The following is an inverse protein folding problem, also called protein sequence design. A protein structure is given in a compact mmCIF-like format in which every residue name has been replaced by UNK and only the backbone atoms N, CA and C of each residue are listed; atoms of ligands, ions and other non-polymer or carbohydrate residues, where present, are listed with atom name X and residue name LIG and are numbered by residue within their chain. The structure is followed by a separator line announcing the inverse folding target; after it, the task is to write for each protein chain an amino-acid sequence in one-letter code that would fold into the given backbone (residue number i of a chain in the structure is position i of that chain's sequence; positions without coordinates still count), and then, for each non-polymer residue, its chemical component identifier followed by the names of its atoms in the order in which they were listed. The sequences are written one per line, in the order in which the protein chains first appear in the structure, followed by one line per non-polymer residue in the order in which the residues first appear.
data_IF_990224817615
#
_entry.id   IF_990224817615
#
_cell.length_a   1.000
_cell.length_b   1.000
_cell.length_c   1.000
_cell.angle_alpha   90.00
_cell.angle_beta   90.00
_cell.angle_gamma   90.00
#
_symmetry.space_group_name_H-M   'P 1'
#
loop_
_entity.id
_entity.type
_entity.pdbx_description
1 polymer ?
#
# COMPACT_ATOMS: atom_id res chain seq x y z
N UNK A 1 0.54 41.22 -8.00
CA UNK A 1 0.65 40.12 -8.18
C UNK A 1 1.79 39.73 -9.59
N UNK A 2 3.12 39.69 -8.66
CA UNK A 2 3.63 39.30 -9.51
C UNK A 2 4.25 37.82 -10.29
N UNK A 3 4.33 37.30 -11.66
CA UNK A 3 4.27 35.88 -12.14
C UNK A 3 5.05 35.37 -11.76
N UNK A 4 5.38 34.41 -10.78
CA UNK A 4 6.46 33.63 -10.36
C UNK A 4 6.97 32.74 -11.21
N UNK A 5 6.33 32.61 -12.93
CA UNK A 5 6.93 31.86 -13.89
C UNK A 5 7.78 32.71 -14.84
N UNK A 6 8.67 33.24 -14.40
CA UNK A 6 9.78 33.57 -15.68
C UNK A 6 9.58 32.97 -17.17
N UNK A 7 9.02 33.69 -17.61
CA UNK A 7 8.97 33.82 -19.24
C UNK A 7 10.05 33.30 -19.94
N UNK A 8 10.54 31.90 -20.32
CA UNK A 8 11.55 31.61 -20.83
C UNK A 8 11.29 32.09 -22.93
N UNK A 9 12.04 32.80 -23.10
CA UNK A 9 11.79 33.28 -24.27
C UNK A 9 12.87 32.31 -25.10
N UNK A 10 12.00 31.50 -26.01
CA UNK A 10 12.38 30.57 -26.94
C UNK A 10 12.98 31.34 -27.70
N UNK A 11 14.43 31.93 -27.86
CA UNK A 11 14.68 32.83 -29.13
C UNK A 11 15.92 32.09 -29.81
N UNK A 12 15.76 31.80 -30.61
CA UNK A 12 16.51 31.43 -31.88
C UNK A 12 17.34 32.46 -32.78
N UNK A 13 18.52 33.14 -32.10
CA UNK A 13 19.46 33.99 -32.36
C UNK A 13 20.71 33.39 -33.22
N UNK A 14 20.64 34.10 -34.08
CA UNK A 14 22.19 33.89 -35.44
C UNK A 14 22.67 35.01 -35.45
N UNK A 15 23.93 34.55 -34.73
CA UNK A 15 25.05 35.23 -34.96
C UNK A 15 25.90 35.00 -36.11
N UNK A 16 26.46 35.68 -36.77
CA UNK A 16 27.13 35.96 -38.24
C UNK A 16 28.03 34.79 -38.24
N UNK A 17 27.98 33.77 -37.64
CA UNK A 17 29.08 32.79 -37.09
C UNK A 17 28.46 31.05 -37.23
N UNK A 18 27.42 31.02 -36.30
CA UNK A 18 26.89 29.38 -35.88
C UNK A 18 25.41 29.94 -35.40
N UNK A 19 24.34 28.57 -35.29
CA UNK A 19 23.26 28.42 -34.64
C UNK A 19 23.31 28.13 -33.06
N UNK A 20 23.26 29.51 -32.43
CA UNK A 20 23.02 29.48 -30.73
C UNK A 20 21.79 28.14 -30.51
N UNK A 21 22.46 27.59 -30.16
CA UNK A 21 21.43 26.58 -29.80
C UNK A 21 20.94 26.93 -27.53
N UNK A 22 19.66 27.48 -27.99
CA UNK A 22 18.78 28.43 -27.05
C UNK A 22 18.05 27.14 -25.73
N UNK A 23 19.34 27.23 -24.58
CA UNK A 23 19.13 27.02 -23.98
C UNK A 23 19.99 27.72 -22.10
N UNK A 24 20.31 29.38 -23.44
CA UNK A 24 20.76 30.07 -22.16
C UNK A 24 19.77 30.71 -21.14
N UNK A 25 20.00 31.30 -20.03
CA UNK A 25 18.75 32.13 -19.30
C UNK A 25 18.65 33.26 -20.13
N UNK A 26 17.84 34.05 -20.22
CA UNK A 26 17.61 35.32 -20.36
C UNK A 26 19.03 36.45 -20.25
N UNK A 27 19.88 36.82 -20.40
CA UNK A 27 20.62 38.15 -20.22
C UNK A 27 21.42 37.38 -19.49
N UNK A 28 22.03 35.48 -20.16
CA UNK A 28 23.47 35.00 -19.57
C UNK A 28 23.92 34.90 -20.81
N UNK A 29 25.31 35.44 -20.39
CA UNK A 29 26.24 35.57 -21.81
C UNK A 29 27.15 34.08 -21.80
N UNK A 30 27.63 33.53 -23.60
CA UNK A 30 28.41 32.41 -23.34
C UNK A 30 29.20 31.59 -22.44
N UNK A 31 29.85 32.77 -21.86
CA UNK A 31 30.73 31.64 -20.71
C UNK A 31 29.90 31.71 -19.54
N UNK A 32 29.10 32.63 -19.24
CA UNK A 32 28.13 32.39 -17.71
C UNK A 32 27.46 30.97 -18.33
N UNK A 33 27.10 30.36 -19.40
CA UNK A 33 26.17 29.71 -19.96
C UNK A 33 27.03 28.50 -19.75
N UNK A 34 28.20 28.26 -20.06
CA UNK A 34 29.07 27.40 -20.06
C UNK A 34 29.66 27.13 -18.55
N UNK A 35 29.70 27.62 -17.75
CA UNK A 35 29.56 27.58 -16.34
C UNK A 35 28.96 26.67 -15.74
N UNK A 36 27.28 27.28 -16.19
CA UNK A 36 26.11 26.59 -15.62
C UNK A 36 26.49 24.98 -15.93
N UNK A 37 26.52 24.77 -17.20
CA UNK A 37 26.53 23.09 -17.97
C UNK A 37 27.49 22.57 -17.68
N UNK A 38 28.84 23.29 -16.80
CA UNK A 38 29.82 22.38 -16.22
C UNK A 38 29.54 22.24 -15.03
N UNK A 39 28.84 23.07 -14.07
CA UNK A 39 28.30 23.04 -12.52
C UNK A 39 27.19 22.03 -12.45
N UNK A 40 26.17 21.60 -13.78
CA UNK A 40 24.98 21.09 -13.75
C UNK A 40 25.72 19.79 -13.93
N UNK A 41 26.85 19.50 -14.65
CA UNK A 41 27.08 18.17 -15.48
C UNK A 41 28.10 17.81 -13.16
N UNK A 42 28.67 18.64 -12.92
CA UNK A 42 28.96 18.03 -12.01
C UNK A 42 28.26 17.73 -11.16
N UNK A 43 26.51 18.50 -10.60
CA UNK A 43 25.90 18.24 -10.27
C UNK A 43 25.18 16.43 -10.32
N UNK A 44 25.59 16.50 -11.56
CA UNK A 44 24.72 14.90 -12.19
C UNK A 44 25.87 14.19 -12.02
N UNK A 45 27.23 14.35 -11.74
CA UNK A 45 27.96 13.43 -11.91
C UNK A 45 28.57 13.55 -10.52
N UNK A 46 27.84 14.39 -9.61
CA UNK A 46 27.75 14.70 -7.95
C UNK A 46 26.61 13.64 -7.47
N UNK A 47 25.66 13.67 -8.23
CA UNK A 47 24.75 12.54 -7.85
C UNK A 47 24.68 11.15 -8.12
N UNK A 48 25.96 10.54 -9.07
CA UNK A 48 26.15 9.54 -9.58
C UNK A 48 26.57 8.62 -7.88
N UNK A 49 25.57 7.38 -8.19
CA UNK A 49 25.26 6.82 -6.80
C UNK A 49 27.02 6.02 -6.07
N UNK A 50 28.05 6.68 -6.85
CA UNK A 50 29.55 5.75 -6.29
C UNK A 50 30.26 6.55 -5.49
N UNK A 51 29.95 8.26 -5.72
CA UNK A 51 30.83 9.28 -4.71
C UNK A 51 31.13 8.62 -3.52
N UNK A 52 32.54 8.62 -2.81
CA UNK A 52 33.48 7.79 -2.26
C UNK A 52 32.31 6.50 -1.53
N UNK A 53 32.25 5.54 -2.45
CA UNK A 53 31.74 4.48 -2.18
C UNK A 53 32.94 3.42 -2.29
N UNK A 54 33.08 2.41 -1.70
CA UNK A 54 33.81 1.12 -1.65
C UNK A 54 34.18 1.27 -3.39
N UNK A 55 35.99 1.09 -3.54
CA UNK A 55 36.06 0.51 -5.40
C UNK A 55 36.68 -1.08 -4.86
N UNK A 56 36.17 -1.99 -5.11
CA UNK A 56 36.63 -3.76 -4.51
C UNK A 56 37.17 -3.62 -5.74
N UNK A 57 37.00 -3.45 -7.29
CA UNK A 57 37.86 -3.91 -8.58
C UNK A 57 39.69 -3.22 -7.92
N UNK A 58 39.43 -2.50 -6.65
CA UNK A 58 41.23 -1.78 -6.39
C UNK A 58 41.61 -2.34 -5.00
N UNK A 59 40.96 -3.37 -4.44
CA UNK A 59 41.15 -4.19 -2.88
C UNK A 59 42.71 -5.03 -3.35
N UNK A 60 43.78 -4.70 -2.80
CA UNK A 60 44.80 -5.40 -2.83
C UNK A 60 45.10 -5.46 -1.23
N UNK A 61 45.23 -6.73 -0.58
CA UNK A 61 45.72 -7.80 0.50
C UNK A 61 44.91 -6.46 1.84
N UNK A 62 45.23 -5.51 2.60
CA UNK A 62 45.04 -4.82 3.64
C UNK A 62 44.30 -3.43 3.37
N UNK A 63 44.58 -3.27 1.82
CA UNK A 63 44.30 -1.78 1.16
C UNK A 63 43.10 -1.54 0.51
N UNK A 64 42.13 -0.96 1.25
CA UNK A 64 40.53 -0.41 1.01
C UNK A 64 41.10 0.78 0.05
N UNK A 65 39.87 0.71 -1.07
CA UNK A 65 40.32 1.39 -2.39
C UNK A 65 38.79 2.16 -2.20
N UNK A 66 38.72 3.33 -2.89
CA UNK A 66 37.51 3.99 -2.82
C UNK A 66 37.32 4.87 -3.86
N UNK A 67 36.27 5.05 -4.37
CA UNK A 67 36.04 6.60 -5.11
C UNK A 67 35.87 7.61 -5.04
N UNK A 68 36.55 8.36 -5.49
CA UNK A 68 36.12 10.10 -5.14
C UNK A 68 35.18 10.56 -5.27
N UNK A 69 35.05 11.86 -5.14
CA UNK A 69 33.36 12.47 -5.27
C UNK A 69 33.68 13.84 -5.44
N UNK A 70 32.63 14.64 -5.52
CA UNK A 70 32.58 16.36 -5.44
C UNK A 70 31.93 16.74 -4.25
N UNK A 71 32.14 17.80 -3.83
CA UNK A 71 31.92 17.71 -3.09
C UNK A 71 31.50 19.71 -2.85
N UNK A 72 30.53 20.36 -2.30
CA UNK A 72 29.99 21.68 -2.19
C UNK A 72 30.56 22.21 -0.72
N UNK A 73 31.77 22.78 -1.41
CA UNK A 73 32.26 23.51 0.07
C UNK A 73 32.48 24.87 -0.30
N UNK A 74 31.08 25.31 -0.85
CA UNK A 74 31.67 27.13 -1.32
C UNK A 74 31.66 27.22 -2.40
N UNK A 75 32.64 26.08 -2.96
CA UNK A 75 33.22 25.80 -4.24
C UNK A 75 32.90 24.38 -4.55
N UNK A 76 32.45 23.63 -5.92
CA UNK A 76 32.32 22.36 -6.25
C UNK A 76 34.23 21.62 -6.31
N UNK A 77 34.62 21.23 -5.25
CA UNK A 77 35.70 20.39 -5.50
C UNK A 77 35.32 19.24 -5.88
N UNK A 78 36.57 18.39 -6.72
CA UNK A 78 36.69 17.47 -6.95
C UNK A 78 38.12 16.75 -6.29
N UNK A 79 37.46 15.59 -5.51
CA UNK A 79 38.23 14.52 -4.55
C UNK A 79 38.63 13.61 -5.49
N UNK A 80 39.70 13.06 -5.48
CA UNK A 80 39.91 11.99 -6.28
C UNK A 80 40.17 10.58 -5.63
N UNK A 81 40.13 9.54 -6.69
CA UNK A 81 40.29 8.11 -5.68
C UNK A 81 41.21 7.73 -4.95
N UNK A 82 40.86 7.13 -3.75
CA UNK A 82 42.20 7.15 -2.11
C UNK A 82 41.82 5.67 -2.62
N UNK A 83 43.07 5.20 -1.26
CA UNK A 83 43.50 3.85 -0.79
C UNK A 83 43.43 4.46 0.47
N UNK A 84 43.33 3.03 1.52
CA UNK A 84 43.47 3.66 2.98
C UNK A 84 44.18 1.81 3.21
N UNK A 85 45.00 1.80 4.05
CA UNK A 85 45.73 0.54 4.57
C UNK A 85 45.08 0.28 5.83
N UNK A 86 44.45 -0.63 5.93
CA UNK A 86 43.57 -1.05 7.42
C UNK A 86 44.93 -2.05 8.20
N UNK A 87 44.09 -2.22 9.30
CA UNK A 87 44.71 -3.00 10.42
C UNK A 87 44.80 -4.55 10.06
N UNK A 88 45.13 -5.61 10.04
CA UNK A 88 44.73 -6.59 9.92
C UNK A 88 43.73 -7.33 10.94
N UNK A 89 43.14 -8.77 10.70
CA UNK A 89 42.11 -9.31 11.75
C UNK A 89 41.59 -8.17 12.30
N UNK A 90 41.12 -7.10 12.00
CA UNK A 90 40.25 -6.15 12.48
C UNK A 90 38.58 -5.69 11.95
N UNK A 91 38.00 -4.98 12.56
CA UNK A 91 36.56 -4.15 11.90
C UNK A 91 37.89 -2.46 11.65
N UNK A 92 37.44 -2.04 10.77
CA UNK A 92 37.33 -0.45 10.75
C UNK A 92 36.08 0.35 10.17
N UNK A 93 36.32 1.09 10.67
CA UNK A 93 34.86 2.10 10.16
C UNK A 93 35.88 3.32 9.36
N UNK A 94 35.40 3.30 7.79
CA UNK A 94 36.07 3.93 7.12
C UNK A 94 34.71 5.56 6.70
N UNK A 95 35.51 6.61 7.25
CA UNK A 95 34.51 7.53 7.38
C UNK A 95 35.30 8.60 6.18
N UNK A 96 34.58 10.12 6.38
CA UNK A 96 34.70 11.41 5.39
C UNK A 96 35.04 12.68 6.50
N UNK A 97 35.36 13.68 5.94
CA UNK A 97 35.01 14.77 6.39
C UNK A 97 34.18 15.88 5.45
N UNK A 98 33.46 16.41 5.99
CA UNK A 98 33.20 17.47 4.79
C UNK A 98 33.67 18.09 3.65
N UNK A 99 35.26 17.90 4.23
CA UNK A 99 36.06 18.65 3.08
C UNK A 99 36.51 17.45 2.06
N UNK A 100 36.19 16.07 2.25
CA UNK A 100 36.82 15.28 1.45
C UNK A 100 37.95 14.13 1.85
N UNK A 101 38.41 14.27 3.20
CA UNK A 101 39.70 13.72 3.82
C UNK A 101 38.93 12.47 4.27
N UNK A 102 39.49 11.53 3.63
CA UNK A 102 38.97 9.90 4.16
C UNK A 102 39.97 9.09 5.18
N UNK A 103 39.62 8.49 6.19
CA UNK A 103 40.45 8.04 7.23
C UNK A 103 39.29 6.89 8.25
N UNK A 104 40.56 5.72 8.55
CA UNK A 104 39.55 4.92 9.03
C UNK A 104 40.03 4.86 10.85
N UNK A 105 38.74 4.61 11.62
CA UNK A 105 39.01 4.42 12.54
C UNK A 105 38.76 3.07 13.65
N UNK A 106 38.78 2.62 14.62
CA UNK A 106 38.80 1.45 15.24
C UNK A 106 37.45 0.64 16.24
N UNK A 107 36.80 2.51 16.42
CA UNK A 107 35.55 2.15 17.41
C UNK A 107 34.55 2.97 16.95
N UNK A 108 33.73 2.15 16.16
CA UNK A 108 32.40 2.94 15.38
C UNK A 108 32.71 4.11 14.82
N UNK A 109 31.90 4.76 13.72
CA UNK A 109 31.87 6.21 13.05
C UNK A 109 31.68 7.21 14.38
N UNK A 110 32.94 8.13 14.20
CA UNK A 110 32.78 9.31 14.36
C UNK A 110 31.91 10.22 14.25
N UNK A 111 30.65 10.36 14.86
CA UNK A 111 29.73 10.86 14.17
C UNK A 111 29.04 12.25 15.59
N UNK A 112 28.84 12.92 14.99
CA UNK A 112 28.47 13.61 14.15
C UNK A 112 29.78 14.13 13.11
N UNK A 113 30.21 14.58 13.35
CA UNK A 113 31.60 15.08 12.69
C UNK A 113 32.18 14.44 11.61
N UNK A 114 32.50 13.56 10.98
CA UNK A 114 32.58 12.33 10.46
C UNK A 114 31.44 11.58 9.70
N UNK A 115 31.61 11.85 8.25
CA UNK A 115 30.17 11.32 7.64
C UNK A 115 30.78 9.35 7.07
N UNK A 116 30.10 8.70 7.33
CA UNK A 116 29.89 7.07 7.67
C UNK A 116 30.53 7.36 6.14
N UNK A 117 31.09 6.08 5.98
CA UNK A 117 31.15 5.70 4.48
C UNK A 117 31.42 3.81 3.96
N UNK A 118 31.92 3.32 4.92
CA UNK A 118 32.11 2.10 4.85
C UNK A 118 32.56 0.93 6.16
N UNK A 119 31.91 -0.13 6.92
CA UNK A 119 32.42 -0.73 7.39
C UNK A 119 32.71 -2.34 7.11
N UNK A 120 34.61 -1.84 7.10
CA UNK A 120 35.57 -2.91 6.87
C UNK A 120 35.74 -4.10 7.40
N UNK A 121 36.11 -5.55 7.45
CA UNK A 121 36.49 -6.07 8.20
C UNK A 121 37.81 -7.16 7.30
N UNK A 122 38.96 -6.58 7.79
CA UNK A 122 39.73 -7.97 7.86
C UNK A 122 40.67 -9.14 8.18
N UNK A 123 40.86 -10.00 7.75
CA UNK A 123 41.84 -11.70 8.28
C UNK A 123 42.26 -11.91 7.26
N UNK A 124 43.76 -12.62 7.89
CA UNK A 124 44.74 -13.06 7.60
C UNK A 124 44.89 -11.67 6.09
N UNK A 125 45.45 -11.29 6.29
CA UNK A 125 45.89 -10.03 5.13
C UNK A 125 44.81 -9.62 4.24
N UNK A 126 43.93 -9.80 4.37
CA UNK A 126 43.17 -9.40 3.36
C UNK A 126 41.60 -8.91 3.56
N UNK A 127 41.22 -8.49 2.95
CA UNK A 127 39.90 -7.72 3.37
C UNK A 127 38.67 -8.68 2.66
N UNK A 128 37.94 -9.01 3.94
CA UNK A 128 36.87 -10.22 4.07
C UNK A 128 35.37 -9.81 3.84
N UNK A 129 35.71 -8.51 4.47
CA UNK A 129 34.12 -8.13 4.12
C UNK A 129 34.11 -6.58 4.05
N UNK A 130 32.99 -6.22 3.39
CA UNK A 130 33.19 -4.20 3.10
C UNK A 130 31.19 -4.05 3.11
N UNK A 131 30.73 -3.45 4.14
CA UNK A 131 29.19 -2.97 4.29
C UNK A 131 29.35 -1.35 4.06
N UNK A 132 28.56 -1.19 3.15
CA UNK A 132 28.47 0.15 2.29
C UNK A 132 27.78 0.78 3.85
N UNK A 133 27.97 2.49 4.46
CA UNK A 133 27.59 2.32 5.47
C UNK A 133 27.19 4.21 4.90
N UNK A 134 26.98 4.31 3.72
CA UNK A 134 26.33 5.73 3.30
C UNK A 134 25.19 6.27 3.41
N UNK A 135 24.82 7.19 4.39
CA UNK A 135 23.64 7.53 4.43
C UNK A 135 23.06 7.36 2.65
N UNK A 136 21.46 7.17 2.55
CA UNK A 136 20.89 7.22 1.90
C UNK A 136 20.68 8.97 1.26
N UNK A 137 20.59 8.97 -0.03
CA UNK A 137 20.60 10.06 -0.60
C UNK A 137 18.78 10.77 -0.10
N UNK A 138 19.13 12.00 0.75
CA UNK A 138 17.77 12.43 1.20
C UNK A 138 17.35 11.66 2.78
N UNK A 139 18.01 10.99 3.37
CA UNK A 139 18.18 10.22 4.43
C UNK A 139 18.56 11.08 5.41
N UNK A 140 18.06 11.67 6.06
CA UNK A 140 18.83 12.52 7.20
C UNK A 140 19.71 11.28 7.95
N UNK A 141 21.29 11.23 8.26
CA UNK A 141 21.79 10.61 8.29
C UNK A 141 21.41 9.96 10.16
N UNK A 142 21.48 9.23 10.32
CA UNK A 142 20.89 8.58 11.17
C UNK A 142 22.14 7.68 12.54
N UNK A 143 23.09 8.72 13.07
CA UNK A 143 23.36 8.51 14.24
C UNK A 143 22.86 8.08 15.26
N UNK A 144 22.20 6.96 14.81
CA UNK A 144 22.02 5.72 16.23
C UNK A 144 21.48 4.60 15.50
N UNK A 145 22.03 3.62 16.45
CA UNK A 145 21.63 2.15 16.27
C UNK A 145 20.65 1.72 15.35
N UNK A 146 21.20 1.02 14.25
CA UNK A 146 20.08 0.39 13.73
C UNK A 146 18.97 0.74 13.88
N UNK A 147 18.10 1.34 12.94
CA UNK A 147 16.86 1.34 12.70
C UNK A 147 16.36 1.23 11.12
N UNK A 148 15.33 0.40 11.03
CA UNK A 148 15.34 -0.07 9.55
C UNK A 148 13.73 0.18 9.42
N UNK A 149 13.38 0.97 9.09
CA UNK A 149 12.10 1.89 8.68
C UNK A 149 11.83 1.13 7.53
N UNK A 150 10.70 -0.04 7.74
CA UNK A 150 10.28 -0.55 6.60
C UNK A 150 8.68 0.15 6.49
N UNK A 151 8.69 0.93 5.06
CA UNK A 151 7.54 1.97 4.63
C UNK A 151 6.96 1.06 3.54
N UNK A 152 5.96 0.59 3.98
CA UNK A 152 4.88 -0.03 3.23
C UNK A 152 3.27 0.31 3.65
N UNK A 153 2.61 1.05 2.59
CA UNK A 153 1.56 1.26 2.30
C UNK A 153 0.39 0.14 3.29
N UNK A 154 -0.80 0.98 4.01
CA UNK A 154 -2.00 1.28 3.95
C UNK A 154 -2.23 1.86 5.42
N UNK A 155 -2.33 3.23 5.36
CA UNK A 155 -3.60 4.10 5.39
C UNK A 155 -3.05 4.35 7.44
N UNK A 156 -2.72 3.61 7.92
CA UNK A 156 -2.10 3.70 9.56
C UNK A 156 -1.24 3.80 10.24
N UNK A 157 -0.58 4.83 10.55
CA UNK A 157 1.03 4.86 11.35
C UNK A 157 0.95 4.00 12.24
N UNK A 158 1.44 2.43 12.25
CA UNK A 158 1.93 1.90 13.70
C UNK A 158 3.41 1.90 13.78
N UNK A 159 4.22 3.41 14.45
CA UNK A 159 5.63 3.14 15.31
C UNK A 159 5.76 2.86 16.40
N UNK A 160 6.38 1.22 15.58
CA UNK A 160 6.95 -0.04 16.48
C UNK A 160 8.11 0.73 16.98
N UNK A 161 8.78 1.34 18.20
CA UNK A 161 10.28 0.94 18.30
C UNK A 161 10.49 -0.02 18.75
N UNK A 162 11.49 -0.91 18.34
CA UNK A 162 12.24 -1.81 18.87
C UNK A 162 13.70 -2.00 19.20
N UNK A 163 14.50 -2.64 20.19
CA UNK A 163 15.59 -2.51 20.60
C UNK A 163 16.71 -3.92 19.93
N UNK A 164 17.62 -3.77 19.47
CA UNK A 164 17.90 -4.62 18.66
C UNK A 164 18.92 -5.64 19.40
N UNK A 165 18.63 -5.45 21.28
CA UNK A 165 18.82 -7.16 22.00
C UNK A 165 17.62 -7.92 21.75
N UNK A 166 16.63 -7.63 21.34
CA UNK A 166 15.73 -8.13 20.99
C UNK A 166 15.61 -9.41 19.66
N UNK A 167 16.53 -9.34 18.95
CA UNK A 167 16.50 -9.99 17.99
C UNK A 167 16.00 -11.40 17.90
N UNK A 168 16.28 -12.20 19.13
CA UNK A 168 15.88 -13.77 19.22
C UNK A 168 14.31 -13.88 19.55
N UNK A 169 13.75 -12.38 20.10
CA UNK A 169 12.29 -12.16 19.93
C UNK A 169 11.39 -11.63 18.75
N UNK A 170 12.40 -11.35 18.15
CA UNK A 170 12.07 -11.01 16.42
C UNK A 170 11.57 -11.91 15.27
N UNK A 171 12.04 -13.55 15.92
CA UNK A 171 11.87 -14.70 15.24
C UNK A 171 10.63 -14.68 15.71
N UNK A 172 10.25 -14.73 17.08
CA UNK A 172 8.41 -14.48 17.58
C UNK A 172 7.51 -13.75 17.34
N UNK A 173 8.02 -13.08 17.04
CA UNK A 173 7.69 -11.35 16.32
C UNK A 173 7.34 -11.76 14.75
N UNK A 174 8.10 -12.06 14.40
CA UNK A 174 7.80 -12.89 12.63
C UNK A 174 7.15 -13.70 12.51
N UNK A 175 7.43 -14.98 13.40
CA UNK A 175 6.12 -15.82 13.27
C UNK A 175 4.61 -15.46 13.70
N UNK A 176 4.56 -14.89 14.56
CA UNK A 176 3.22 -13.97 15.13
C UNK A 176 2.65 -13.11 13.53
N UNK A 177 3.63 -12.55 13.45
CA UNK A 177 2.81 -11.71 12.32
C UNK A 177 2.79 -12.19 10.95
N UNK A 178 3.63 -13.37 10.64
CA UNK A 178 3.62 -14.79 9.71
C UNK A 178 1.79 -15.18 9.90
N UNK A 179 1.36 -15.27 10.98
CA UNK A 179 0.16 -16.02 11.41
C UNK A 179 -1.09 -14.88 11.56
N UNK A 180 -0.52 -13.97 11.30
CA UNK A 180 -1.50 -12.78 11.35
C UNK A 180 -2.48 -12.09 10.71
N UNK A 181 -1.42 -12.60 9.12
CA UNK A 181 -1.85 -12.66 7.93
C UNK A 181 -2.92 -13.47 7.23
N UNK A 182 -3.73 -13.78 7.59
CA UNK A 182 -4.95 -14.69 6.83
C UNK A 182 -4.35 -15.19 5.72
N UNK A 183 -4.30 -16.46 5.26
CA UNK A 183 -4.52 -16.70 3.88
C UNK A 183 -6.18 -15.91 3.72
N UNK A 184 -5.85 -15.59 1.90
CA UNK A 184 -6.94 -14.48 1.32
C UNK A 184 -8.64 -14.67 2.03
N UNK A 185 -9.00 -14.06 3.16
CA UNK A 185 -9.62 -14.05 3.96
C UNK A 185 -10.93 -14.68 3.78
N UNK A 186 -10.87 -15.69 4.29
CA UNK A 186 -12.34 -16.78 4.25
C UNK A 186 -13.30 -16.17 5.20
N UNK A 187 -13.47 -14.56 4.65
CA UNK A 187 -14.72 -14.71 5.25
C UNK A 187 -16.24 -15.02 5.61
N UNK A 188 -16.46 -16.23 6.36
CA UNK A 188 -17.36 -16.82 6.59
C UNK A 188 -19.14 -16.64 6.80
N UNK A 189 -18.59 -15.06 7.52
CA UNK A 189 -19.69 -14.66 8.29
C UNK A 189 -19.34 -12.90 8.18
N UNK A 190 -20.47 -12.56 8.13
CA UNK A 190 -20.51 -11.01 7.39
C UNK A 190 -21.37 -10.44 8.90
N UNK A 191 -20.84 -9.49 9.83
CA UNK A 191 -21.80 -9.04 10.99
C UNK A 191 -21.86 -7.42 10.85
N UNK A 192 -23.22 -7.30 10.63
CA UNK A 192 -23.72 -6.02 10.61
C UNK A 192 -23.56 -5.47 12.21
N UNK A 193 -22.63 -4.17 12.24
CA UNK A 193 -22.40 -3.31 13.64
C UNK A 193 -23.19 -2.49 14.11
N UNK A 194 -24.42 -2.39 13.28
CA UNK A 194 -25.10 -1.51 13.27
C UNK A 194 -26.90 -1.71 13.21
N UNK A 195 -27.33 -1.00 14.13
CA UNK A 195 -29.19 -1.35 14.03
C UNK A 195 -29.66 -0.83 12.58
N UNK A 196 -30.52 -1.22 11.99
CA UNK A 196 -31.30 -1.25 11.41
C UNK A 196 -30.33 0.06 9.62
N UNK A 197 -29.05 -0.42 9.67
CA UNK A 197 -28.27 0.34 8.36
C UNK A 197 -28.31 -0.69 6.99
N UNK A 198 -28.19 -2.35 7.07
CA UNK A 198 -27.90 -2.60 6.53
C UNK A 198 -26.34 -2.83 5.76
N UNK A 199 -26.34 -4.08 5.05
CA UNK A 199 -24.71 -3.90 4.43
C UNK A 199 -24.97 -3.54 3.07
N UNK A 200 -24.47 -3.29 2.40
CA UNK A 200 -24.31 -3.19 0.97
C UNK A 200 -22.84 -4.39 0.81
N UNK A 201 -23.40 -5.28 -0.70
CA UNK A 201 -22.40 -5.96 -1.03
C UNK A 201 -22.20 -6.20 -2.32
N UNK A 202 -21.36 -5.15 -3.20
CA UNK A 202 -21.05 -4.87 -4.57
C UNK A 202 -20.95 -6.39 -4.51
N UNK A 203 -20.71 -7.08 -6.11
CA UNK A 203 -20.16 -7.89 -6.68
C UNK A 203 -20.09 -9.47 -6.43
N UNK A 204 -21.18 -9.22 -5.30
CA UNK A 204 -21.77 -10.39 -4.72
C UNK A 204 -21.93 -11.51 -6.17
N UNK A 205 -20.84 -12.68 -5.80
CA UNK A 205 -20.84 -13.50 -7.22
C UNK A 205 -21.22 -15.16 -6.15
N UNK A 206 -22.75 -15.39 -6.53
CA UNK A 206 -23.18 -16.39 -5.61
C UNK A 206 -23.36 -17.72 -6.55
N UNK A 207 -22.84 -18.91 -6.62
CA UNK A 207 -22.63 -19.95 -7.31
C UNK A 207 -24.31 -20.70 -7.17
N UNK A 208 -24.30 -20.71 -8.51
CA UNK A 208 -25.86 -21.52 -8.85
C UNK A 208 -25.90 -22.87 -7.47
N UNK A 209 -26.91 -22.99 -7.09
CA UNK A 209 -27.88 -24.28 -6.31
C UNK A 209 -27.69 -23.88 -4.79
N UNK A 210 -26.70 -22.94 -4.10
CA UNK A 210 -26.88 -22.80 -2.65
C UNK A 210 -27.62 -21.41 -2.32
N UNK A 211 -28.16 -20.47 -2.91
CA UNK A 211 -29.86 -20.00 -2.55
C UNK A 211 -30.90 -20.52 -2.31
N UNK A 212 -31.00 -21.08 -1.20
CA UNK A 212 -32.60 -21.50 -0.69
C UNK A 212 -32.95 -20.57 -0.66
N UNK A 213 -34.03 -20.43 -1.39
CA UNK A 213 -35.33 -19.69 -1.56
C UNK A 213 -36.51 -20.42 -1.09
N UNK A 214 -36.56 -20.03 0.75
CA UNK A 214 -37.90 -21.31 0.64
C UNK A 214 -38.44 -20.88 -0.51
N UNK A 215 -39.05 -22.28 -0.68
CA UNK A 215 -39.88 -22.62 -1.69
C UNK A 215 -41.36 -22.82 -1.03
N UNK A 216 -42.83 -21.46 -1.48
CA UNK A 216 -44.01 -22.03 -1.07
C UNK A 216 -44.65 -23.44 -1.71
N UNK A 217 -45.55 -24.07 -1.33
CA UNK A 217 -46.70 -24.92 -1.98
C UNK A 217 -47.70 -23.58 -2.11
N UNK A 218 -48.44 -23.62 -2.98
CA UNK A 218 -49.88 -23.00 -3.30
C UNK A 218 -50.66 -23.73 -3.74
N UNK A 219 -51.93 -23.53 -3.42
CA UNK A 219 -53.26 -23.88 -3.17
C UNK A 219 -54.09 -22.97 -3.99
N UNK A 220 -54.54 -23.13 -4.50
CA UNK A 220 -56.08 -22.38 -5.47
C UNK A 220 -56.98 -22.99 -5.18
N UNK A 221 -58.48 -22.26 -4.95
CA UNK A 221 -59.35 -23.00 -4.73
C UNK A 221 -60.55 -21.47 -5.19
N UNK A 222 -60.98 -22.12 -6.67
CA UNK A 222 -61.60 -21.10 -7.42
C UNK A 222 -62.96 -21.63 -6.80
N UNK A 223 -63.95 -21.11 -6.27
CA UNK A 223 -65.53 -21.52 -6.17
C UNK A 223 -66.36 -21.56 -7.03
N UNK A 224 -65.85 -20.36 -7.92
CA UNK A 224 -66.96 -20.53 -9.19
C UNK A 224 -68.15 -19.56 -8.83
N UNK A 225 -68.55 -19.09 -8.15
CA UNK A 225 -69.49 -18.29 -7.50
C UNK A 225 -69.52 -16.41 -7.91
N UNK A 226 -70.68 -15.95 -8.01
CA UNK A 226 -70.59 -14.71 -7.81
C UNK A 226 -71.12 -13.68 -7.05
N UNK A 227 -70.13 -12.67 -6.70
CA UNK A 227 -69.25 -12.27 -7.01
C UNK A 227 -68.09 -13.36 -6.91
N UNK A 228 -66.60 -13.21 -8.08
CA UNK A 228 -66.06 -14.44 -8.27
C UNK A 228 -65.06 -14.38 -7.07
N UNK A 229 -64.34 -15.45 -6.63
CA UNK A 229 -64.12 -15.89 -5.10
C UNK A 229 -62.98 -16.83 -5.62
N UNK A 230 -61.60 -16.46 -4.78
CA UNK A 230 -60.65 -17.23 -4.81
C UNK A 230 -59.92 -17.32 -3.54
N UNK A 231 -59.52 -18.52 -3.33
CA UNK A 231 -59.12 -18.86 -1.68
C UNK A 231 -57.71 -18.90 -2.13
N UNK A 232 -56.51 -18.52 -1.57
CA UNK A 232 -55.35 -18.50 -1.91
C UNK A 232 -54.22 -19.25 -0.76
N UNK A 233 -53.95 -20.50 -1.16
CA UNK A 233 -53.14 -21.13 0.44
C UNK A 233 -51.61 -20.77 -0.17
N UNK A 234 -50.74 -20.54 1.02
CA UNK A 234 -49.44 -20.63 0.81
C UNK A 234 -49.01 -21.51 2.40
N UNK A 235 -48.04 -22.47 2.10
CA UNK A 235 -47.33 -23.25 3.08
C UNK A 235 -46.12 -23.91 3.13
N UNK A 236 -45.40 -24.60 3.57
CA UNK A 236 -44.24 -25.20 3.56
C UNK A 236 -44.47 -26.48 2.29
N UNK A 237 -43.71 -26.47 1.24
CA UNK A 237 -44.04 -27.79 0.65
C UNK A 237 -44.16 -29.22 1.67
N UNK A 238 -45.16 -30.13 1.10
CA UNK A 238 -45.59 -30.94 1.57
C UNK A 238 -46.58 -31.14 3.20
N UNK A 239 -46.66 -29.72 3.64
CA UNK A 239 -48.10 -29.58 4.47
C UNK A 239 -49.35 -30.11 4.06
N UNK A 240 -49.80 -30.84 5.21
CA UNK A 240 -50.95 -31.43 4.83
C UNK A 240 -51.88 -30.34 5.12
N UNK A 241 -53.23 -30.49 4.01
CA UNK A 241 -54.57 -29.96 4.03
C UNK A 241 -55.15 -29.24 5.28
N UNK A 242 -54.65 -30.53 6.13
CA UNK A 242 -55.72 -30.32 7.48
C UNK A 242 -54.73 -29.99 8.72
N UNK A 243 -53.47 -29.49 8.21
CA UNK A 243 -52.61 -28.95 9.59
C UNK A 243 -52.46 -27.64 9.16
N UNK A 244 -52.65 -26.79 10.72
CA UNK A 244 -52.67 -25.84 11.18
C UNK A 244 -51.28 -24.70 10.47
N UNK A 245 -50.94 -25.09 9.45
CA UNK A 245 -49.49 -24.00 8.69
C UNK A 245 -49.84 -23.40 7.39
N UNK A 246 -51.06 -23.29 7.92
CA UNK A 246 -50.95 -22.32 5.87
C UNK A 246 -51.51 -20.94 6.25
N UNK A 247 -51.27 -20.34 5.35
CA UNK A 247 -51.34 -18.66 5.23
C UNK A 247 -52.30 -18.82 4.32
N UNK A 248 -53.60 -17.90 4.66
CA UNK A 248 -54.84 -18.14 3.48
C UNK A 248 -54.96 -16.87 3.35
N UNK A 249 -55.77 -16.48 1.65
CA UNK A 249 -56.03 -15.09 1.63
C UNK A 249 -57.32 -15.39 0.64
N UNK A 250 -57.96 -14.84 1.19
CA UNK A 250 -59.73 -14.29 -0.11
C UNK A 250 -59.51 -13.41 -0.73
N UNK A 251 -59.80 -13.92 -2.35
CA UNK A 251 -59.60 -12.68 -2.85
C UNK A 251 -60.77 -12.78 -3.73
N UNK A 252 -61.67 -11.83 -3.71
CA UNK A 252 -63.02 -11.27 -4.24
C UNK A 252 -63.13 -10.42 -5.27
N UNK A 253 -63.11 -10.68 -6.42
CA UNK A 253 -63.24 -10.19 -7.61
C UNK A 253 -64.74 -8.93 -8.05
N UNK A 254 -64.63 -7.99 -8.10
CA UNK A 254 -65.83 -7.18 -7.93
C UNK A 254 -66.09 -7.06 -9.92
N UNK A 255 -66.99 -6.00 -10.00
CA UNK A 255 -68.09 -6.41 -11.05
C UNK A 255 -67.41 -5.30 -11.92
N UNK A 256 -65.96 -4.43 -11.53
CA UNK A 256 -65.73 -3.40 -11.91
C UNK A 256 -64.51 -3.52 -12.38
N UNK A 257 -64.02 -5.04 -11.93
CA UNK A 257 -62.41 -5.29 -12.44
C UNK A 257 -61.59 -5.43 -11.10
N UNK A 258 -62.19 -5.06 -10.41
CA UNK A 258 -61.01 -4.72 -8.97
C UNK A 258 -61.09 -5.69 -8.04
N UNK A 259 -60.12 -5.94 -7.39
CA UNK A 259 -60.15 -7.29 -6.69
C UNK A 259 -59.42 -7.20 -4.89
N UNK A 260 -60.18 -7.38 -4.31
CA UNK A 260 -60.05 -7.27 -2.62
C UNK A 260 -59.47 -8.25 -2.21
N UNK A 261 -58.48 -8.15 -1.39
CA UNK A 261 -57.75 -9.30 -0.78
C UNK A 261 -57.77 -9.40 0.89
N UNK A 262 -58.15 -10.01 0.99
CA UNK A 262 -58.70 -10.28 2.85
C UNK A 262 -57.52 -11.13 3.65
N UNK A 263 -57.37 -11.04 4.19
CA UNK A 263 -56.13 -12.15 5.19
C UNK A 263 -57.44 -12.97 5.99
N UNK A 264 -56.72 -14.49 5.53
CA UNK A 264 -57.20 -15.17 7.33
C UNK A 264 -57.45 -14.48 8.51
N UNK A 265 -58.38 -14.77 9.26
CA UNK A 265 -58.14 -13.90 10.45
C UNK A 265 -57.39 -12.27 10.97
N UNK A 266 -56.75 -11.72 9.74
CA UNK A 266 -56.60 -10.66 9.25
C UNK A 266 -54.64 -10.64 9.44
N UNK A 267 -54.32 -11.41 9.24
CA UNK A 267 -53.29 -11.46 9.28
C UNK A 267 -52.72 -12.20 8.11
N UNK A 268 -51.27 -12.29 7.97
CA UNK A 268 -50.40 -13.32 7.41
C UNK A 268 -49.64 -14.35 8.00
N UNK A 269 -49.92 -14.68 8.70
CA UNK A 269 -49.74 -16.47 9.75
C UNK A 269 -49.99 -17.34 8.85
N UNK A 270 -48.94 -18.60 9.75
CA UNK A 270 -49.22 -19.99 8.77
C UNK A 270 -49.37 -20.79 10.03
N UNK A 271 -50.89 -20.36 10.29
CA UNK A 271 -51.46 -21.20 12.01
C UNK A 271 -52.57 -21.68 11.35
N UNK A 272 -53.31 -21.36 10.28
CA UNK A 272 -54.55 -21.81 9.07
C UNK A 272 -54.42 -22.88 8.82
N UNK A 273 -55.78 -23.63 8.85
CA UNK A 273 -55.79 -25.16 8.39
C UNK A 273 -56.63 -24.95 5.96
N UNK A 274 -56.21 -25.41 5.58
CA UNK A 274 -56.73 -25.29 4.34
C UNK A 274 -57.96 -26.11 4.37
N UNK A 275 -58.31 -27.02 4.76
CA UNK A 275 -59.41 -27.97 4.73
C UNK A 275 -60.83 -26.42 5.28
N UNK A 276 -60.39 -26.11 6.42
CA UNK A 276 -61.14 -25.26 6.66
C UNK A 276 -61.26 -23.46 5.71
N UNK A 277 -60.87 -23.10 4.88
CA UNK A 277 -60.71 -22.23 4.26
C UNK A 277 -61.96 -21.23 4.06
N UNK A 278 -62.89 -22.27 3.89
CA UNK A 278 -64.62 -21.76 3.61
C UNK A 278 -65.11 -21.29 4.97
N UNK A 279 -64.54 -21.10 6.00
CA UNK A 279 -65.45 -20.96 7.42
C UNK A 279 -64.64 -20.15 7.95
N UNK A 280 -63.74 -19.67 7.45
CA UNK A 280 -62.18 -18.79 8.19
C UNK A 280 -63.06 -17.39 8.09
N UNK A 281 -62.89 -16.50 8.92
CA UNK A 281 -62.82 -15.25 9.17
C UNK A 281 -62.14 -14.37 8.21
N UNK A 282 -62.19 -13.21 7.14
CA UNK A 282 -62.01 -12.37 6.66
C UNK A 282 -61.95 -11.06 7.10
N UNK A 283 -60.64 -10.41 6.61
CA UNK A 283 -60.48 -8.89 6.91
C UNK A 283 -59.02 -8.28 6.64
#
# INVERSE_FOLDING_TARGET
MTDPLGSGIVGLSRSAKELDFGWARAGEDQEQFYQRLTRNLRQIDAQLQNQFAPNPARFLGLKFAYFGGVLDTGDWTVIPDGDLVLPNNATSYVERSDSGTVRAVAVGFTYPDWIPMAQVRTRAGEISDVLDRRPELGGAPSGSAGLVTFSQILGTILNVQVPLSAVSQWQAFLTILSTQIPEPWTVDTINERTLDAGVTIEGVLLKDGEIEVAKKALRLDDTGVTPKLLYLGKAAPGSAEGSAVWAIQRITFASDGDADVEWADGNGNEDNIWTNRLAISYS
#
